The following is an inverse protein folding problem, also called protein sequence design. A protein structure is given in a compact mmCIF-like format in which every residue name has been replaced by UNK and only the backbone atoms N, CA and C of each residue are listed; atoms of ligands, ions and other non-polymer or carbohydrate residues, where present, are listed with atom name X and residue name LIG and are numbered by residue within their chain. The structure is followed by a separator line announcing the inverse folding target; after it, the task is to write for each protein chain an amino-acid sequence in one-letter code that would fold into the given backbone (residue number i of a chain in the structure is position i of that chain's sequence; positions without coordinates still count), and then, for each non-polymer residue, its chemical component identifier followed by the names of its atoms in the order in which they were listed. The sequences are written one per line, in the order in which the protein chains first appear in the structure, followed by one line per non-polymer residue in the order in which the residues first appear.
data_IF_707462032498
#
_entry.id   IF_707462032498
#
_cell.length_a   1.000
_cell.length_b   1.000
_cell.length_c   1.000
_cell.angle_alpha   90.00
_cell.angle_beta   90.00
_cell.angle_gamma   90.00
#
_symmetry.space_group_name_H-M   'P 1'
#
loop_
_entity.id
_entity.type
_entity.pdbx_description
1 polymer ?
#
# COMPACT_ATOMS: atom_id res chain seq x y z
N UNK A 1 8.07 -11.40 -10.80
CA UNK A 1 6.86 -11.38 -9.77
C UNK A 1 5.67 -10.32 -9.50
N UNK A 2 5.18 -9.69 -11.01
CA UNK A 2 4.52 -8.98 -11.25
C UNK A 2 3.09 -9.24 -11.24
N UNK A 3 2.55 -10.12 -11.71
CA UNK A 3 1.05 -10.89 -11.93
C UNK A 3 0.28 -11.20 -10.82
N UNK A 4 1.47 -12.08 -9.49
CA UNK A 4 0.91 -13.02 -8.33
C UNK A 4 0.49 -11.54 -7.46
N UNK A 5 1.17 -10.50 -7.57
CA UNK A 5 1.05 -9.18 -6.93
C UNK A 5 -0.78 -7.86 -7.49
N UNK A 6 -0.38 -8.28 -8.69
CA UNK A 6 -1.78 -7.70 -9.17
C UNK A 6 -2.92 -8.69 -9.05
N UNK A 7 -2.57 -9.48 -9.11
CA UNK A 7 -3.99 -10.67 -8.28
C UNK A 7 -4.41 -10.79 -7.16
N UNK A 8 -3.49 -10.61 -5.91
CA UNK A 8 -3.89 -10.22 -4.92
C UNK A 8 -4.63 -8.75 -4.59
N UNK A 9 -3.88 -7.38 -5.36
CA UNK A 9 -4.68 -6.27 -5.09
C UNK A 9 -5.54 -5.93 -5.95
N UNK A 10 -6.52 -7.10 -6.63
CA UNK A 10 -7.26 -6.77 -7.29
C UNK A 10 -8.51 -7.93 -7.06
N UNK A 11 -8.37 -8.97 -6.16
CA UNK A 11 -9.18 -9.72 -5.17
C UNK A 11 -9.41 -9.19 -4.18
N UNK A 12 -8.41 -8.41 -3.57
CA UNK A 12 -8.51 -7.67 -1.96
C UNK A 12 -9.34 -6.38 -2.65
N UNK A 13 -9.36 -5.69 -3.49
CA UNK A 13 -10.05 -4.67 -4.00
C UNK A 13 -11.51 -4.90 -4.14
N UNK A 14 -12.13 -6.46 -4.89
CA UNK A 14 -13.15 -6.48 -4.88
C UNK A 14 -13.59 -7.03 -3.82
N UNK A 15 -13.33 -8.01 -2.72
CA UNK A 15 -13.62 -8.25 -1.33
C UNK A 15 -13.91 -6.71 -0.57
N UNK A 16 -13.25 -5.61 -0.91
CA UNK A 16 -13.69 -4.75 -0.16
C UNK A 16 -14.69 -4.21 -1.05
N UNK A 17 -14.88 -3.71 -1.98
CA UNK A 17 -16.41 -2.96 -2.51
C UNK A 17 -17.42 -4.57 -2.20
N UNK A 18 -17.12 -5.58 -2.48
CA UNK A 18 -18.35 -6.42 -1.77
C UNK A 18 -18.51 -5.82 -0.19
N UNK A 19 -17.72 -5.81 0.33
CA UNK A 19 -18.10 -6.06 1.87
C UNK A 19 -18.61 -4.70 2.06
N UNK A 20 -18.68 -3.60 1.22
CA UNK A 20 -18.88 -1.97 1.38
C UNK A 20 -18.11 -1.28 2.05
N UNK A 21 -17.02 -1.52 2.31
CA UNK A 21 -16.21 -0.91 3.12
C UNK A 21 -15.43 -0.23 2.24
N UNK A 22 -15.09 -0.07 0.95
CA UNK A 22 -14.34 0.60 0.05
C UNK A 22 -15.74 1.08 -0.97
N UNK A 23 -15.81 2.09 -1.00
CA UNK A 23 -16.67 2.96 -1.52
C UNK A 23 -16.49 3.27 -3.26
N UNK A 24 -17.01 3.11 -4.26
CA UNK A 24 -16.97 3.65 -5.58
C UNK A 24 -16.09 4.32 -5.85
N UNK A 25 -16.15 5.89 -4.72
CA UNK A 25 -16.10 7.06 -5.23
C UNK A 25 -15.86 7.65 -3.37
N UNK A 26 -14.58 7.10 -3.15
CA UNK A 26 -14.34 7.33 -1.75
C UNK A 26 -13.11 8.30 -2.08
N UNK A 27 -12.86 9.15 -1.89
CA UNK A 27 -11.87 9.87 -1.83
C UNK A 27 -11.01 9.36 -0.69
N UNK A 28 -10.33 8.27 -0.50
CA UNK A 28 -9.05 7.77 0.49
C UNK A 28 -9.22 8.94 1.28
N UNK A 29 -8.97 9.23 2.32
CA UNK A 29 -8.40 9.92 2.95
C UNK A 29 -7.30 8.87 4.22
N UNK A 30 -6.17 9.17 3.65
CA UNK A 30 -4.96 8.05 4.10
C UNK A 30 -4.95 8.63 5.50
N UNK A 31 -4.65 7.63 6.70
CA UNK A 31 -4.21 8.62 7.97
C UNK A 31 -2.89 10.11 7.48
N UNK A 32 -3.04 11.10 8.49
CA UNK A 32 -2.52 12.36 7.85
C UNK A 32 -0.94 11.98 8.56
N UNK A 33 -0.94 11.09 9.16
CA UNK A 33 0.75 10.23 9.84
C UNK A 33 1.30 9.76 8.81
N UNK A 34 0.77 9.15 7.88
CA UNK A 34 0.82 8.47 6.81
C UNK A 34 1.50 9.38 5.84
N UNK A 35 0.52 10.24 5.31
CA UNK A 35 0.58 11.13 4.20
C UNK A 35 1.96 12.37 4.58
N UNK A 36 2.01 12.87 5.73
CA UNK A 36 3.36 12.81 6.47
C UNK A 36 4.59 12.83 6.13
N UNK A 37 4.56 11.35 6.11
CA UNK A 37 6.06 10.54 6.11
C UNK A 37 5.85 10.25 4.28
N UNK A 38 5.11 9.86 3.36
CA UNK A 38 4.90 9.98 2.28
C UNK A 38 5.60 11.26 1.50
N UNK A 39 5.04 12.45 2.34
CA UNK A 39 5.56 13.80 1.71
C UNK A 39 7.02 13.94 1.65
N UNK A 40 7.88 13.46 3.14
CA UNK A 40 8.61 13.26 3.38
C UNK A 40 9.69 12.30 2.05
N UNK A 41 8.98 11.36 1.88
CA UNK A 41 9.38 10.31 0.93
C UNK A 41 9.76 10.64 -0.55
N UNK A 42 8.30 11.65 -0.99
CA UNK A 42 8.61 12.08 -2.24
C UNK A 42 9.36 12.73 -2.15
N UNK A 43 9.65 13.68 -1.72
CA UNK A 43 10.53 14.94 -1.46
C UNK A 43 12.40 13.85 -1.62
N UNK A 44 12.35 13.20 -1.05
CA UNK A 44 13.49 12.15 -1.23
C UNK A 44 14.08 11.47 -2.59
N UNK A 45 12.31 11.14 -3.20
CA UNK A 45 12.55 10.74 -4.92
C UNK A 45 12.87 11.82 -5.59
N UNK A 46 12.64 13.01 -5.18
CA UNK A 46 12.60 14.28 -5.94
C UNK A 46 14.81 15.06 -6.26
N UNK A 47 14.90 14.52 -5.38
CA UNK A 47 16.33 14.87 -4.86
C UNK A 47 16.74 14.00 -5.04
N UNK A 48 16.59 12.35 -5.35
CA UNK A 48 17.42 11.55 -5.83
C UNK A 48 18.08 11.36 -7.12
N UNK A 49 19.01 12.20 -7.49
CA UNK A 49 19.83 12.46 -8.63
C UNK A 49 20.87 10.94 -9.22
N UNK A 50 21.71 10.25 -8.48
CA UNK A 50 21.96 9.02 -8.78
C UNK A 50 21.78 7.94 -8.30
N UNK A 51 22.11 6.60 -8.99
CA UNK A 51 21.67 5.53 -9.20
C UNK A 51 21.73 4.76 -7.67
N UNK A 52 22.73 5.00 -7.06
CA UNK A 52 22.51 4.93 -5.68
C UNK A 52 21.88 5.15 -4.62
N UNK A 53 21.22 6.43 -5.06
CA UNK A 53 20.18 7.42 -4.08
C UNK A 53 19.17 6.33 -4.49
N UNK A 54 18.55 6.41 -5.67
CA UNK A 54 17.48 5.57 -6.32
C UNK A 54 17.23 4.12 -5.46
N UNK A 55 18.74 3.35 -5.24
CA UNK A 55 18.59 2.36 -5.16
C UNK A 55 18.30 1.59 -3.62
N UNK A 56 18.92 3.07 -2.58
CA UNK A 56 18.87 3.07 -1.37
C UNK A 56 16.68 3.39 -1.17
N UNK A 57 16.18 4.26 -1.68
CA UNK A 57 15.11 4.41 -1.67
C UNK A 57 13.82 3.37 -2.03
N UNK A 58 14.89 2.43 -3.04
CA UNK A 58 14.32 1.17 -3.66
C UNK A 58 14.02 0.26 -2.25
N UNK A 59 14.72 0.04 -1.96
CA UNK A 59 15.20 -0.47 -0.80
C UNK A 59 14.11 -0.41 0.71
N UNK A 60 14.09 1.13 1.22
CA UNK A 60 13.56 1.61 1.98
C UNK A 60 11.85 1.68 1.71
N UNK A 61 11.57 1.44 0.34
CA UNK A 61 10.18 1.34 -0.07
C UNK A 61 9.84 0.37 -0.03
N UNK A 62 10.53 -0.93 -0.19
CA UNK A 62 10.49 -2.34 0.11
C UNK A 62 10.45 -2.81 1.28
N UNK A 63 10.99 -2.02 2.48
CA UNK A 63 10.88 -1.95 4.06
C UNK A 63 9.40 -1.52 4.42
N UNK A 64 8.96 -0.48 3.72
CA UNK A 64 7.59 0.15 4.46
C UNK A 64 6.54 -1.14 3.33
N UNK A 65 6.46 -1.68 2.49
CA UNK A 65 5.65 -2.87 1.99
C UNK A 65 6.00 -3.80 2.81
N UNK A 66 6.80 -4.40 3.22
CA UNK A 66 6.83 -5.65 4.02
C UNK A 66 6.44 -5.66 5.77
N UNK A 67 6.75 -4.01 6.30
CA UNK A 67 6.06 -3.55 7.15
C UNK A 67 4.76 -3.68 7.29
N UNK A 68 4.20 -3.23 6.45
CA UNK A 68 2.48 -3.00 5.99
C UNK A 68 2.05 -4.50 6.22
N UNK A 69 2.63 -5.31 5.17
CA UNK A 69 2.23 -6.89 5.46
C UNK A 69 2.19 -7.46 6.18
N UNK A 70 3.27 -7.14 7.06
CA UNK A 70 3.29 -7.89 8.67
C UNK A 70 2.39 -7.42 9.68
N UNK A 71 1.86 -5.70 9.33
CA UNK A 71 0.72 -5.13 10.28
C UNK A 71 -0.67 -6.05 10.11
N UNK A 72 -0.39 -6.32 8.47
CA UNK A 72 -2.41 -6.32 7.85
C UNK A 72 -2.23 -8.02 7.77
N UNK A 73 -1.27 -8.86 8.12
CA UNK A 73 -1.06 -10.46 7.89
C UNK A 73 -2.18 -10.87 8.76
N UNK A 74 -2.21 -10.51 10.10
CA UNK A 74 -3.11 -11.18 11.13
C UNK A 74 -4.87 -11.05 10.31
N UNK A 75 -4.87 -9.55 9.92
CA UNK A 75 -6.40 -9.71 9.82
C UNK A 75 -6.51 -10.25 8.41
N UNK A 76 -5.82 -10.44 7.74
CA UNK A 76 -5.94 -11.23 6.16
C UNK A 76 -6.42 -12.83 6.53
N UNK A 77 -5.48 -13.36 7.43
CA UNK A 77 -5.82 -14.65 8.15
C UNK A 77 -6.78 -14.95 8.82
N UNK A 78 -7.34 -13.85 9.69
CA UNK A 78 -9.01 -13.51 10.25
C UNK A 78 -10.08 -13.43 9.10
N UNK A 79 -9.70 -12.80 8.22
CA UNK A 79 -10.83 -12.76 7.34
C UNK A 79 -11.01 -13.89 6.21
N UNK A 80 -9.69 -14.78 5.93
CA UNK A 80 -9.78 -15.88 5.19
C UNK A 80 -9.91 -17.01 5.88
N UNK A 81 -10.17 -16.80 7.28
CA UNK A 81 -11.12 -17.92 8.27
C UNK A 81 -12.74 -17.46 8.49
N UNK A 82 -13.51 -16.68 7.65
CA UNK A 82 -14.53 -16.39 7.33
C UNK A 82 -14.71 -15.35 7.67
N UNK A 83 -13.60 -14.52 8.69
CA UNK A 83 -14.10 -13.27 9.35
C UNK A 83 -14.87 -12.21 8.83
N UNK A 84 -15.57 -11.54 8.80
CA UNK A 84 -16.50 -10.29 7.93
C UNK A 84 -16.47 -9.26 8.63
N UNK A 85 -16.18 -9.13 9.82
CA UNK A 85 -16.69 -7.81 10.85
C UNK A 85 -15.94 -6.56 10.52
N UNK A 86 -15.95 -5.62 10.80
CA UNK A 86 -15.15 -4.11 10.57
C UNK A 86 -13.82 -3.82 11.36
N UNK A 87 -14.39 -4.46 12.26
CA UNK A 87 -12.84 -4.70 13.23
C UNK A 87 -11.61 -5.81 12.04
N UNK A 88 -11.83 -6.45 11.27
CA UNK A 88 -11.38 -6.74 10.39
C UNK A 88 -11.02 -6.14 8.96
N UNK A 89 -11.95 -5.87 8.26
CA UNK A 89 -12.32 -5.18 7.35
C UNK A 89 -11.08 -3.75 7.30
N UNK A 90 -11.85 -2.93 8.12
CA UNK A 90 -11.17 -1.63 8.26
C UNK A 90 -9.36 -1.40 8.13
N UNK A 91 -8.65 -3.02 8.69
CA UNK A 91 -7.15 -2.47 8.95
C UNK A 91 -6.75 -2.84 7.28
N UNK A 92 -7.37 -3.97 6.56
CA UNK A 92 -7.13 -4.72 5.37
C UNK A 92 -7.32 -3.22 4.29
N UNK A 93 -8.46 -2.43 4.65
CA UNK A 93 -8.67 -1.46 4.10
C UNK A 93 -7.55 -0.36 3.99
N UNK A 94 -7.30 -0.27 4.91
CA UNK A 94 -6.42 0.49 5.11
C UNK A 94 -4.91 0.32 4.70
N UNK A 95 -4.68 -1.30 4.87
CA UNK A 95 -3.39 -1.88 4.14
C UNK A 95 -3.31 -1.74 2.55
N UNK A 96 -5.09 -1.88 2.16
CA UNK A 96 -4.72 -1.62 0.65
C UNK A 96 -4.73 -0.38 -0.33
N UNK A 97 -5.21 1.49 0.70
CA UNK A 97 -4.73 2.42 0.51
C UNK A 97 -3.16 2.45 0.91
N UNK A 98 -2.69 2.18 1.80
CA UNK A 98 -1.41 2.28 1.72
C UNK A 98 -0.61 1.92 1.09
N UNK A 99 -0.81 0.94 0.66
CA UNK A 99 -0.03 -0.06 -0.83
C UNK A 99 -0.15 0.80 -1.98
N UNK A 100 -1.47 1.40 -2.33
CA UNK A 100 -2.03 1.72 -3.36
C UNK A 100 -1.09 3.19 -3.86
N UNK A 101 -0.14 3.31 -2.41
CA UNK A 101 0.50 4.70 -2.57
C UNK A 101 1.35 4.35 -2.68
N UNK A 102 1.96 3.24 -2.05
CA UNK A 102 3.54 2.98 -2.32
C UNK A 102 4.12 2.21 -3.74
N UNK A 103 3.26 1.70 -4.08
CA UNK A 103 3.00 1.26 -5.75
C UNK A 103 3.07 2.76 -6.60
N UNK A 104 2.62 3.82 -6.06
CA UNK A 104 2.91 5.34 -6.97
C UNK A 104 4.02 5.90 -6.98
N UNK A 105 4.54 5.56 -5.80
CA UNK A 105 5.92 6.01 -5.78
C UNK A 105 6.97 5.00 -6.11
N UNK A 106 6.46 4.26 -5.95
CA UNK A 106 7.51 2.84 -7.13
C UNK A 106 7.68 3.20 -8.79
N UNK A 107 6.25 3.97 -8.73
CA UNK A 107 6.22 3.57 -10.31
C UNK A 107 7.35 5.47 -10.39
N UNK A 108 6.84 6.37 -9.84
CA UNK A 108 7.24 7.32 -9.73
C UNK A 108 9.04 7.02 -9.75
N UNK A 109 9.41 6.24 -8.97
CA UNK A 109 11.46 6.37 -8.58
C UNK A 109 11.57 5.44 -9.69
N UNK A 110 10.82 4.21 -10.56
CA UNK A 110 11.16 3.60 -11.80
C UNK A 110 11.10 4.84 -13.19
N UNK A 111 10.47 5.70 -12.94
CA UNK A 111 9.80 6.31 -14.13
C UNK A 111 11.13 7.40 -14.64
N UNK A 112 12.35 7.70 -13.63
CA UNK A 112 13.30 8.85 -13.89
C UNK A 112 14.22 7.80 -14.02
N UNK A 113 14.25 6.45 -14.85
CA UNK A 113 15.44 6.08 -15.37
C UNK A 113 15.66 6.24 -16.92
#
# INVERSE_FOLDING_TARGET
AYTCLKDFDSRLQYILKESGVLAVDEKSTLPPDFLMEMMDFNDAILGADTDDARAVLKEDLRKMEDALLGEVSPYLQSFDSGKREMDVLQPIKDFYMKKRYLWRLQQQLNSRA
#
